data_IF_846134422201
#
_entry.id   IF_846134422201
#
_cell.length_a   1.000
_cell.length_b   1.000
_cell.length_c   1.000
_cell.angle_alpha   90.00
_cell.angle_beta   90.00
_cell.angle_gamma   90.00
#
_symmetry.space_group_name_H-M   'P 1'
#
loop_
_entity.id
_entity.type
_entity.pdbx_description
1 polymer ?
#
# COMPACT_ATOMS: atom_id res chain seq x y z
N UNK A 1 -21.80 -38.10 0.73
CA UNK A 1 -22.02 -37.06 0.24
C UNK A 1 -23.22 -36.57 1.37
N UNK A 2 -22.83 -35.70 2.79
CA UNK A 2 -23.70 -35.44 3.60
C UNK A 2 -24.51 -34.65 3.26
N UNK A 3 -26.10 -35.08 3.59
CA UNK A 3 -27.15 -34.27 3.96
C UNK A 3 -27.70 -32.76 4.34
N UNK A 4 -26.25 -32.80 5.25
CA UNK A 4 -26.06 -31.23 4.92
C UNK A 4 -25.07 -30.10 4.13
N UNK A 5 -24.43 -31.05 3.07
CA UNK A 5 -23.76 -30.38 1.95
C UNK A 5 -24.72 -30.05 0.66
N UNK A 6 -25.49 -31.07 0.75
CA UNK A 6 -26.95 -30.54 -0.06
C UNK A 6 -27.80 -29.61 -0.21
N UNK A 7 -28.08 -29.70 1.49
CA UNK A 7 -28.89 -28.54 1.89
C UNK A 7 -28.02 -27.08 1.68
N UNK A 8 -26.98 -26.55 1.77
CA UNK A 8 -25.65 -25.75 1.71
C UNK A 8 -26.02 -25.20 0.25
N UNK A 9 -25.76 -26.20 -0.50
CA UNK A 9 -25.88 -25.66 -2.21
C UNK A 9 -27.50 -25.89 -2.64
N UNK A 10 -28.42 -26.13 -1.90
CA UNK A 10 -29.44 -25.52 -2.32
C UNK A 10 -29.78 -23.95 -1.91
N UNK A 11 -29.44 -23.86 -0.26
CA UNK A 11 -29.20 -22.05 -0.09
C UNK A 11 -28.51 -21.19 -0.75
N UNK A 12 -27.50 -21.67 -1.62
CA UNK A 12 -26.67 -20.79 -2.38
C UNK A 12 -26.97 -20.94 -4.20
N UNK A 13 -27.92 -21.00 -4.88
CA UNK A 13 -28.28 -20.54 -5.88
C UNK A 13 -28.40 -18.68 -6.12
N UNK A 14 -26.50 -18.73 -6.27
CA UNK A 14 -25.86 -17.11 -6.78
C UNK A 14 -27.55 -16.29 -7.42
N UNK A 15 -27.68 -17.32 -8.57
CA UNK A 15 -28.94 -16.50 -9.22
C UNK A 15 -30.07 -16.21 -8.43
N UNK A 16 -30.32 -16.58 -7.31
CA UNK A 16 -31.58 -15.92 -6.36
C UNK A 16 -31.01 -14.98 -5.59
N UNK A 17 -29.78 -14.56 -6.00
CA UNK A 17 -29.66 -13.32 -5.30
C UNK A 17 -30.03 -12.31 -5.98
N UNK A 18 -31.16 -11.25 -5.69
CA UNK A 18 -31.30 -10.26 -6.46
C UNK A 18 -30.39 -8.98 -5.70
N UNK A 19 -30.56 -8.03 -6.87
CA UNK A 19 -29.70 -7.45 -7.15
C UNK A 19 -29.75 -6.18 -5.27
N UNK A 20 -30.91 -5.94 -5.65
CA UNK A 20 -31.35 -5.04 -3.88
C UNK A 20 -31.01 -5.51 -2.67
N UNK A 21 -30.96 -6.83 -2.94
CA UNK A 21 -30.62 -7.96 -1.40
C UNK A 21 -28.55 -7.15 -1.61
N UNK A 22 -28.03 -7.21 -2.55
CA UNK A 22 -27.10 -6.83 -2.65
C UNK A 22 -26.09 -5.58 -2.22
N UNK A 23 -27.50 -4.33 -2.48
CA UNK A 23 -27.17 -3.13 -2.13
C UNK A 23 -27.29 -2.55 -0.85
N UNK A 24 -28.61 -3.65 -0.32
CA UNK A 24 -29.27 -4.07 0.92
C UNK A 24 -27.69 -4.25 2.22
N UNK A 25 -26.89 -4.62 1.42
CA UNK A 25 -25.77 -5.54 2.05
C UNK A 25 -24.44 -4.59 2.30
N UNK A 26 -24.52 -4.50 1.42
CA UNK A 26 -23.71 -3.40 1.02
C UNK A 26 -23.75 -1.86 1.65
N UNK A 27 -24.98 -1.46 2.14
CA UNK A 27 -25.40 0.06 2.91
C UNK A 27 -25.42 -0.77 4.36
N UNK A 28 -25.67 -1.77 4.48
CA UNK A 28 -25.90 -2.81 6.19
C UNK A 28 -24.57 -3.21 6.65
N UNK A 29 -22.99 -3.53 5.92
CA UNK A 29 -21.99 -3.69 6.24
C UNK A 29 -21.05 -2.77 5.67
N UNK A 30 -21.67 -1.16 5.90
CA UNK A 30 -20.88 0.31 5.67
C UNK A 30 -20.05 -0.07 4.53
N UNK A 31 -20.23 -0.93 3.41
CA UNK A 31 -19.17 -0.61 1.80
C UNK A 31 -19.81 -0.12 1.13
N UNK A 32 -20.86 0.60 0.86
CA UNK A 32 -21.53 1.70 -0.14
C UNK A 32 -20.68 2.78 -0.19
N UNK A 33 -20.55 3.71 0.45
CA UNK A 33 -19.44 4.77 0.57
C UNK A 33 -18.34 4.59 -0.21
N UNK A 34 -17.87 3.35 -0.14
CA UNK A 34 -16.86 2.69 -1.02
C UNK A 34 -16.74 2.84 -2.61
N UNK A 35 -17.81 1.74 -2.70
CA UNK A 35 -18.33 1.41 -3.72
C UNK A 35 -18.78 2.67 -4.55
N UNK A 36 -19.73 3.54 -4.21
CA UNK A 36 -19.74 4.90 -5.02
C UNK A 36 -18.50 5.74 -5.10
N UNK A 37 -17.63 5.74 -4.34
CA UNK A 37 -16.68 6.56 -4.90
C UNK A 37 -15.85 5.68 -5.79
N UNK A 38 -15.50 4.45 -5.86
CA UNK A 38 -15.00 3.94 -6.68
C UNK A 38 -16.15 3.78 -8.14
N UNK A 39 -17.17 3.86 -8.25
CA UNK A 39 -17.81 4.14 -9.47
C UNK A 39 -17.52 5.75 -9.78
N UNK A 40 -17.70 6.59 -9.31
CA UNK A 40 -17.80 7.95 -9.70
C UNK A 40 -16.11 8.71 -10.44
N UNK A 41 -15.20 7.48 -9.55
CA UNK A 41 -13.51 7.81 -10.32
C UNK A 41 -13.93 7.30 -11.23
N UNK A 42 -14.08 6.52 -11.66
CA UNK A 42 -14.34 5.50 -12.79
C UNK A 42 -15.07 6.90 -14.11
N UNK A 43 -16.17 7.33 -13.43
CA UNK A 43 -17.21 8.02 -14.19
C UNK A 43 -16.17 9.17 -14.83
N UNK A 44 -15.98 10.25 -13.46
CA UNK A 44 -14.73 10.97 -13.78
C UNK A 44 -13.39 10.66 -14.66
N UNK A 45 -12.67 9.46 -14.75
CA UNK A 45 -11.77 8.96 -15.41
C UNK A 45 -12.55 9.06 -17.08
N UNK A 46 -13.46 8.83 -16.91
CA UNK A 46 -14.27 8.25 -18.49
C UNK A 46 -14.42 9.16 -19.08
N UNK A 47 -14.85 10.18 -18.56
CA UNK A 47 -15.16 12.09 -18.81
C UNK A 47 -14.12 12.14 -19.08
N UNK A 48 -12.57 12.50 -18.45
CA UNK A 48 -11.71 13.29 -18.47
C UNK A 48 -11.21 12.60 -19.55
N UNK A 49 -10.92 11.25 -19.96
CA UNK A 49 -10.18 10.89 -20.99
C UNK A 49 -10.85 10.77 -22.43
N UNK A 50 -12.30 11.19 -22.34
CA UNK A 50 -12.82 11.86 -23.41
C UNK A 50 -12.60 13.37 -23.70
N UNK A 51 -12.61 13.93 -22.98
CA UNK A 51 -12.12 15.30 -23.14
C UNK A 51 -10.70 15.58 -23.43
N UNK A 52 -9.92 14.49 -22.74
CA UNK A 52 -8.48 14.75 -23.20
C UNK A 52 -8.65 13.66 -25.09
N UNK A 53 -9.50 13.14 -25.77
CA UNK A 53 -8.86 13.11 -26.47
C UNK A 53 -8.01 11.09 -26.21
N UNK A 54 -8.16 10.74 -25.27
CA UNK A 54 -7.16 9.29 -25.10
C UNK A 54 -7.93 8.41 -25.42
N UNK A 55 -7.60 7.58 -26.15
CA UNK A 55 -7.87 6.53 -26.64
C UNK A 55 -6.75 4.97 -26.20
N UNK A 56 -7.46 4.07 -26.24
CA UNK A 56 -6.40 2.85 -26.19
C UNK A 56 -6.89 1.73 -26.95
N UNK A 57 -5.63 1.62 -28.43
CA UNK A 57 -5.55 0.60 -29.11
C UNK A 57 -5.65 -0.50 -28.43
N UNK A 58 -6.07 -1.43 -30.04
CA UNK A 58 -6.45 -2.77 -29.69
C UNK A 58 -4.86 -3.47 -28.78
N UNK A 59 -3.74 -3.32 -29.42
CA UNK A 59 -2.44 -4.32 -28.83
C UNK A 59 -1.92 -3.44 -27.40
N UNK A 60 -2.68 -2.56 -27.35
CA UNK A 60 -2.41 -1.69 -25.71
C UNK A 60 -3.34 -2.65 -24.45
N UNK A 61 -4.57 -2.91 -25.01
CA UNK A 61 -5.49 -3.65 -24.62
C UNK A 61 -5.19 -5.02 -24.10
N UNK A 62 -4.83 -5.99 -25.14
CA UNK A 62 -4.22 -7.07 -25.18
C UNK A 62 -3.08 -6.92 -24.27
N UNK A 63 -1.56 -6.61 -24.37
CA UNK A 63 -0.55 -6.52 -23.63
C UNK A 63 -0.77 -5.87 -21.95
N UNK A 64 -2.33 -5.65 -21.53
CA UNK A 64 -2.54 -4.96 -20.29
C UNK A 64 -3.18 -6.64 -19.94
N UNK A 65 -4.16 -6.94 -20.94
CA UNK A 65 -5.04 -8.07 -20.38
C UNK A 65 -3.79 -9.59 -20.06
N UNK A 66 -2.59 -9.52 -21.39
CA UNK A 66 -1.52 -10.69 -20.70
C UNK A 66 -0.59 -10.31 -19.46
N UNK A 67 -0.37 -8.97 -19.00
CA UNK A 67 0.00 -8.98 -17.71
C UNK A 67 -0.86 -9.03 -17.07
N UNK A 68 -1.94 -8.13 -16.69
CA UNK A 68 -3.09 -8.78 -15.40
C UNK A 68 -2.87 -10.51 -15.28
N UNK A 69 -3.18 -10.80 -16.82
CA UNK A 69 -3.04 -12.45 -16.41
C UNK A 69 -1.35 -13.15 -15.58
N UNK A 70 -0.59 -12.43 -16.25
CA UNK A 70 0.72 -13.14 -15.09
C UNK A 70 0.70 -12.52 -13.57
N UNK A 71 0.21 -11.29 -13.44
CA UNK A 71 0.28 -11.16 -12.16
C UNK A 71 -0.60 -11.57 -11.31
N UNK A 72 -1.46 -12.42 -12.09
CA UNK A 72 -2.36 -12.93 -10.97
C UNK A 72 -2.05 -14.76 -11.22
N UNK A 73 -1.24 -15.23 -12.00
CA UNK A 73 -0.81 -16.48 -12.00
C UNK A 73 -1.73 -17.01 -12.82
N UNK A 74 -2.17 -16.26 -14.26
CA UNK A 74 -2.98 -17.17 -14.60
C UNK A 74 -2.53 -17.50 -16.12
N UNK A 75 -1.96 -18.56 -16.26
CA UNK A 75 -0.70 -18.63 -17.16
C UNK A 75 -1.92 -19.71 -17.92
N UNK A 76 -2.70 -20.19 -18.43
CA UNK A 76 -3.45 -21.06 -19.05
C UNK A 76 -5.01 -20.26 -19.25
N UNK A 77 -5.83 -20.67 -20.25
CA UNK A 77 -6.93 -20.07 -20.89
C UNK A 77 -7.66 -20.84 -19.62
N UNK A 78 -7.74 -21.88 -19.27
CA UNK A 78 -8.34 -22.73 -18.38
C UNK A 78 -8.39 -21.76 -16.75
N UNK A 79 -7.18 -21.03 -16.48
CA UNK A 79 -6.99 -20.30 -15.13
C UNK A 79 -7.74 -18.91 -15.26
N UNK A 80 -7.62 -18.32 -16.32
CA UNK A 80 -8.09 -17.52 -16.85
C UNK A 80 -10.09 -17.61 -16.30
N UNK A 81 -10.60 -18.52 -17.17
CA UNK A 81 -12.26 -19.39 -17.16
C UNK A 81 -12.12 -19.43 -15.96
N UNK A 82 -11.54 -20.02 -14.93
CA UNK A 82 -11.69 -20.33 -13.41
C UNK A 82 -11.67 -18.84 -12.88
N UNK A 83 -11.28 -18.13 -13.07
CA UNK A 83 -10.70 -16.57 -12.20
C UNK A 83 -11.59 -16.14 -12.56
N UNK A 84 -12.39 -15.93 -13.57
CA UNK A 84 -13.52 -15.58 -14.72
C UNK A 84 -14.88 -15.78 -14.24
N UNK A 85 -14.90 -17.16 -13.47
CA UNK A 85 -16.13 -17.37 -12.95
C UNK A 85 -16.15 -17.67 -11.24
N UNK A 86 -15.14 -17.23 -10.80
CA UNK A 86 -15.24 -17.21 -9.20
C UNK A 86 -15.42 -15.69 -8.77
N UNK A 87 -15.40 -14.59 -9.57
CA UNK A 87 -15.67 -13.44 -9.49
C UNK A 87 -17.44 -13.00 -10.80
N UNK A 88 -17.32 -13.97 -11.02
CA UNK A 88 -18.79 -14.06 -11.54
C UNK A 88 -18.71 -12.85 -13.10
N UNK A 89 -17.32 -12.99 -13.52
CA UNK A 89 -17.25 -12.10 -14.94
C UNK A 89 -17.51 -12.93 -15.80
N UNK A 90 -17.95 -12.25 -17.41
CA UNK A 90 -17.56 -12.82 -18.33
C UNK A 90 -16.82 -11.95 -19.19
N UNK A 91 -16.42 -13.18 -20.21
CA UNK A 91 -14.88 -12.50 -21.32
C UNK A 91 -15.11 -10.88 -21.35
N UNK A 92 -16.47 -10.22 -21.91
CA UNK A 92 -16.63 -8.75 -22.10
C UNK A 92 -15.89 -8.06 -20.75
N UNK A 93 -17.19 -8.22 -19.87
CA UNK A 93 -16.84 -7.41 -18.72
C UNK A 93 -15.04 -7.57 -17.66
N UNK A 94 -14.68 -8.59 -18.11
CA UNK A 94 -13.13 -8.78 -17.85
C UNK A 94 -12.41 -7.87 -18.87
N UNK A 95 -12.60 -7.84 -20.40
CA UNK A 95 -11.49 -6.42 -21.09
C UNK A 95 -12.38 -5.16 -20.91
N UNK A 96 -13.83 -5.08 -20.53
CA UNK A 96 -13.95 -3.72 -19.66
C UNK A 96 -13.20 -3.25 -18.66
N UNK A 97 -13.20 -4.13 -17.31
CA UNK A 97 -12.39 -4.00 -15.85
C UNK A 97 -10.89 -3.32 -16.45
N UNK A 98 -9.98 -4.50 -17.80
CA UNK A 98 -9.09 -4.02 -18.29
C UNK A 98 -8.90 -2.72 -18.83
N UNK A 99 -9.88 -2.17 -19.64
CA UNK A 99 -9.74 -1.29 -20.40
C UNK A 99 -10.17 -0.23 -19.42
N UNK A 100 -10.77 -0.35 -18.00
CA UNK A 100 -10.58 0.94 -17.47
C UNK A 100 -9.47 0.64 -16.77
N UNK A 101 -8.29 0.12 -16.25
CA UNK A 101 -7.40 0.28 -15.84
C UNK A 101 -6.63 0.60 -16.64
N UNK A 102 -6.50 0.16 -18.14
CA UNK A 102 -5.38 1.28 -18.33
C UNK A 102 -5.61 2.70 -19.04
N UNK A 103 -6.50 2.83 -19.21
CA UNK A 103 -7.35 4.09 -19.44
C UNK A 103 -7.40 5.56 -18.15
N UNK A 104 -7.22 4.90 -16.74
CA UNK A 104 -6.96 5.35 -15.37
C UNK A 104 -5.28 5.52 -15.70
N UNK A 105 -4.25 4.74 -16.14
CA UNK A 105 -2.79 4.69 -15.82
C UNK A 105 -2.46 5.92 -17.55
N UNK A 106 -3.14 5.49 -18.35
CA UNK A 106 -3.22 6.75 -19.14
C UNK A 106 -3.13 8.36 -18.85
N UNK A 107 -4.86 7.87 -18.61
CA UNK A 107 -5.20 9.43 -18.19
C UNK A 107 -4.18 10.45 -16.82
N UNK A 108 -3.87 9.01 -16.16
CA UNK A 108 -3.27 9.72 -14.90
C UNK A 108 -1.15 10.32 -15.33
N UNK A 109 -0.86 9.67 -16.38
CA UNK A 109 0.31 9.40 -17.17
C UNK A 109 -0.36 11.16 -17.77
N UNK A 110 -0.68 11.15 -18.28
CA UNK A 110 -0.91 12.71 -19.39
C UNK A 110 -0.71 13.84 -18.78
N UNK A 111 -2.16 13.63 -17.21
CA UNK A 111 -2.22 14.75 -16.57
C UNK A 111 -0.82 15.11 -16.12
N UNK A 112 0.06 14.08 -15.74
CA UNK A 112 1.20 14.31 -14.27
C UNK A 112 2.53 13.97 -14.47
N UNK A 113 2.80 13.49 -15.97
CA UNK A 113 4.54 12.96 -16.12
C UNK A 113 4.97 14.29 -16.33
N UNK A 114 4.77 15.04 -16.76
CA UNK A 114 5.65 16.58 -16.74
C UNK A 114 5.81 17.24 -15.28
N UNK A 115 5.15 16.81 -13.80
CA UNK A 115 4.93 17.33 -12.88
C UNK A 115 5.68 16.57 -11.68
N UNK A 116 5.86 15.18 -12.64
CA UNK A 116 6.76 14.52 -11.47
C UNK A 116 8.43 14.98 -10.92
N UNK A 117 9.23 15.64 -11.85
CA UNK A 117 10.44 16.61 -11.43
C UNK A 117 10.34 17.22 -10.65
N UNK A 118 9.12 17.88 -10.72
CA UNK A 118 8.86 19.16 -9.86
C UNK A 118 8.44 19.25 -8.47
N UNK A 119 7.70 18.08 -8.55
CA UNK A 119 7.16 17.35 -7.03
C UNK A 119 7.86 16.11 -6.28
N UNK A 120 8.73 16.04 -6.89
CA UNK A 120 10.06 14.89 -6.20
C UNK A 120 11.21 15.96 -5.91
N UNK A 121 11.06 17.02 -6.73
CA UNK A 121 12.56 18.45 -6.15
C UNK A 121 12.03 19.04 -4.68
N UNK A 122 10.67 19.25 -4.49
CA UNK A 122 9.93 20.12 -3.82
C UNK A 122 9.46 19.17 -2.37
N UNK A 123 9.47 17.45 -2.89
CA UNK A 123 9.39 16.75 -1.89
C UNK A 123 10.49 15.47 -1.32
N UNK A 124 11.38 16.03 -2.16
CA UNK A 124 12.57 14.60 -1.63
C UNK A 124 12.65 13.98 -0.21
N UNK A 125 12.10 14.97 0.91
CA UNK A 125 12.55 14.58 2.21
C UNK A 125 11.74 13.48 2.62
N UNK A 126 10.00 13.10 1.90
CA UNK A 126 9.15 12.52 1.95
C UNK A 126 9.60 11.01 1.76
N UNK A 127 10.86 11.10 0.45
CA UNK A 127 10.97 9.95 -0.12
C UNK A 127 12.34 9.06 0.39
N UNK A 128 12.70 9.37 1.51
CA UNK A 128 13.59 9.23 2.61
C UNK A 128 13.67 7.94 3.44
N UNK A 129 14.16 7.20 2.69
CA UNK A 129 13.61 6.00 4.20
C UNK A 129 15.11 6.17 5.33
N UNK A 130 14.98 4.63 6.34
CA UNK A 130 15.31 4.64 6.90
C UNK A 130 15.33 3.22 6.97
N UNK A 131 16.74 2.76 7.18
CA UNK A 131 16.72 1.01 7.88
C UNK A 131 16.74 0.86 9.47
N UNK A 132 15.93 0.32 9.50
CA UNK A 132 15.78 0.55 11.41
C UNK A 132 15.43 -0.97 12.20
N UNK A 133 16.01 -0.81 13.19
CA UNK A 133 15.59 -2.12 14.23
C UNK A 133 15.73 -0.96 15.47
N UNK A 134 14.68 -2.05 16.38
CA UNK A 134 13.97 -1.65 17.32
C UNK A 134 13.85 -2.29 18.40
N UNK A 135 14.07 -2.20 19.66
CA UNK A 135 13.30 -2.66 20.88
C UNK A 135 12.76 -1.35 21.89
N UNK A 136 11.45 -1.92 22.11
CA UNK A 136 10.40 -1.09 22.77
C UNK A 136 10.65 -1.92 24.00
N UNK A 137 10.73 -0.64 25.05
CA UNK A 137 10.46 -1.11 26.40
C UNK A 137 9.05 -0.12 27.17
N UNK A 138 8.90 -0.59 28.24
CA UNK A 138 8.08 0.00 29.71
C UNK A 138 8.95 1.07 30.31
N UNK A 139 9.93 0.45 30.49
CA UNK A 139 10.90 1.07 31.28
C UNK A 139 12.19 1.75 30.90
N UNK A 140 12.16 2.92 31.26
CA UNK A 140 13.03 3.63 30.72
C UNK A 140 14.74 3.85 31.45
N UNK A 141 14.68 3.48 32.46
CA UNK A 141 16.18 3.33 33.07
C UNK A 141 16.80 1.84 32.35
N UNK A 142 15.72 0.76 32.58
CA UNK A 142 16.22 -0.49 31.86
C UNK A 142 16.71 0.12 30.50
N UNK A 143 16.15 0.72 29.72
CA UNK A 143 16.40 1.27 28.54
C UNK A 143 17.54 1.93 28.22
N UNK A 144 18.18 2.38 29.21
CA UNK A 144 19.32 3.58 29.27
C UNK A 144 20.53 2.42 29.65
N UNK A 145 20.38 1.52 30.47
CA UNK A 145 21.32 0.56 31.01
C UNK A 145 21.75 -0.52 29.50
N UNK A 146 20.56 -0.58 28.64
CA UNK A 146 20.72 -1.62 27.51
C UNK A 146 21.70 0.03 26.50
N UNK A 147 21.02 0.69 26.75
CA UNK A 147 21.87 2.09 25.99
C UNK A 147 23.45 2.10 26.07
N UNK A 148 23.72 2.03 27.33
CA UNK A 148 25.15 2.21 27.79
C UNK A 148 25.85 0.79 27.59
N UNK A 149 25.38 -0.80 27.88
CA UNK A 149 26.02 -2.23 27.55
C UNK A 149 26.47 -2.14 26.06
N UNK A 150 25.21 -1.31 24.94
CA UNK A 150 25.62 -1.67 23.75
C UNK A 150 26.82 -0.23 23.55
N UNK A 151 26.99 0.77 24.14
CA UNK A 151 28.07 1.91 23.79
C UNK A 151 29.20 1.26 23.99
N UNK A 152 29.13 0.57 25.15
CA UNK A 152 30.35 -0.15 26.04
C UNK A 152 31.42 -1.18 25.36
N UNK A 153 30.45 -1.88 24.47
CA UNK A 153 30.51 -2.69 23.26
C UNK A 153 30.33 -3.82 24.62
N UNK A 154 29.60 -4.44 25.65
CA UNK A 154 29.72 -5.24 26.68
C UNK A 154 28.66 -6.38 25.53
N UNK A 155 28.00 -6.07 25.01
CA UNK A 155 26.05 -6.56 23.91
C UNK A 155 26.22 -5.78 22.87
N UNK A 156 25.86 -6.41 21.65
CA UNK A 156 25.55 -6.12 20.55
C UNK A 156 24.17 -5.94 20.80
N UNK A 157 23.36 -4.83 19.55
CA UNK A 157 22.31 -4.79 19.79
C UNK A 157 21.30 -5.79 19.56
N UNK A 158 21.65 -6.97 18.59
CA UNK A 158 21.03 -7.84 18.25
C UNK A 158 20.74 -9.07 19.67
N UNK A 159 22.08 -9.26 20.11
CA UNK A 159 21.75 -10.08 21.39
C UNK A 159 20.63 -9.35 22.88
N UNK A 160 20.73 -7.85 22.98
CA UNK A 160 19.64 -7.49 23.57
C UNK A 160 18.36 -7.47 22.90
N UNK A 161 18.24 -7.44 22.03
CA UNK A 161 16.45 -7.58 20.74
C UNK A 161 16.34 -8.78 21.11
N UNK A 162 16.79 -10.07 21.26
CA UNK A 162 16.48 -11.42 21.46
C UNK A 162 16.21 -11.63 23.12
N UNK A 163 16.67 -11.23 23.67
CA UNK A 163 16.67 -11.13 25.14
C UNK A 163 15.40 -10.15 25.65
N UNK A 164 15.50 -8.84 25.09
CA UNK A 164 14.03 -8.46 25.83
C UNK A 164 13.09 -7.64 24.49
N UNK A 165 13.02 -7.73 23.40
CA UNK A 165 11.73 -8.34 22.85
C UNK A 165 10.36 -9.23 22.98
N UNK A 166 9.14 -9.01 22.78
CA UNK A 166 8.40 -9.74 23.67
C UNK A 166 7.74 -10.31 22.35
N UNK A 167 7.54 -9.84 21.34
CA UNK A 167 7.17 -10.23 19.76
C UNK A 167 8.22 -11.14 19.13
N UNK A 168 7.61 -12.65 18.86
CA UNK A 168 8.13 -13.76 18.95
C UNK A 168 9.37 -13.44 17.43
N UNK A 169 8.55 -12.69 16.47
CA UNK A 169 8.75 -12.90 14.93
C UNK A 169 9.68 -11.59 15.09
N UNK A 170 9.25 -10.52 15.76
CA UNK A 170 10.49 -8.99 15.67
C UNK A 170 11.56 -9.90 16.40
N UNK A 171 11.41 -10.45 17.24
CA UNK A 171 12.29 -10.97 18.22
C UNK A 171 13.32 -11.83 16.96
N UNK A 172 12.95 -12.82 16.66
CA UNK A 172 13.95 -13.43 16.01
C UNK A 172 14.40 -12.83 14.62
N UNK A 173 14.02 -11.79 14.32
CA UNK A 173 14.13 -10.91 13.53
C UNK A 173 15.41 -9.86 14.01
N UNK A 174 15.72 -10.13 15.44
CA UNK A 174 16.67 -9.13 15.64
C UNK A 174 16.55 -7.42 15.90
N UNK A 175 14.80 -7.61 16.02
CA UNK A 175 14.35 -6.03 15.88
C UNK A 175 14.31 -5.52 14.46
N UNK A 176 14.44 -6.01 14.05
CA UNK A 176 14.07 -5.47 12.14
C UNK A 176 12.76 -4.97 11.95
N UNK A 177 12.58 -3.51 11.92
CA UNK A 177 11.59 -2.97 11.81
C UNK A 177 11.32 -2.73 9.84
N UNK A 178 12.19 -3.02 9.62
CA UNK A 178 12.55 -2.94 7.95
C UNK A 178 12.86 -1.44 7.43
N UNK A 179 12.33 -0.79 6.16
CA UNK A 179 12.74 -0.02 5.87
C UNK A 179 11.60 1.20 5.65
N UNK A 180 11.60 2.29 6.58
CA UNK A 180 10.54 2.99 7.02
C UNK A 180 10.55 4.20 6.17
N UNK A 181 9.44 5.05 6.32
CA UNK A 181 9.17 6.03 5.78
C UNK A 181 9.18 7.39 6.96
N UNK A 182 9.00 8.27 6.80
CA UNK A 182 9.28 9.40 7.82
C UNK A 182 7.96 9.49 8.08
N UNK A 183 6.30 9.74 6.81
CA UNK A 183 4.84 9.39 7.60
C UNK A 183 4.74 7.78 8.02
N UNK A 184 5.43 7.18 8.19
CA UNK A 184 5.01 5.77 8.89
C UNK A 184 5.43 5.77 10.28
N UNK A 185 6.16 6.72 10.65
CA UNK A 185 6.70 6.51 12.05
C UNK A 185 5.68 8.03 13.28
N UNK A 186 5.63 7.55 14.60
CA UNK A 186 5.57 8.45 15.22
C UNK A 186 6.65 10.10 15.02
N UNK A 187 6.18 11.12 15.28
CA UNK A 187 6.55 12.59 14.87
C UNK A 187 8.31 12.42 15.64
N UNK A 188 8.36 12.16 17.02
CA UNK A 188 9.08 12.45 17.45
C UNK A 188 10.27 10.94 17.47
N UNK A 189 9.98 10.30 16.69
CA UNK A 189 10.82 9.24 16.89
C UNK A 189 11.23 9.21 14.78
N UNK A 190 10.51 9.76 14.17
CA UNK A 190 11.27 9.86 12.84
C UNK A 190 11.57 11.99 12.78
N UNK A 191 11.55 12.47 13.53
CA UNK A 191 12.78 13.06 14.27
C UNK A 191 13.42 13.14 14.43
N UNK A 192 14.10 12.01 15.25
CA UNK A 192 15.37 11.18 15.82
C UNK A 192 15.93 10.81 14.84
N UNK A 193 15.27 9.80 13.80
CA UNK A 193 15.79 8.75 12.86
C UNK A 193 16.23 9.77 11.49
N UNK A 194 15.48 10.21 11.36
CA UNK A 194 15.93 11.53 10.49
C UNK A 194 16.96 12.78 10.53
N UNK A 195 17.14 12.92 11.61
CA UNK A 195 18.17 13.70 12.55
C UNK A 195 19.42 13.62 12.14
N UNK A 196 19.64 11.97 11.87
CA UNK A 196 21.41 11.56 12.21
C UNK A 196 22.01 12.41 10.85
N UNK A 197 23.45 12.21 11.13
CA UNK A 197 23.94 13.14 9.97
C UNK A 197 24.80 11.72 10.00
N UNK A 198 25.07 10.77 10.52
CA UNK A 198 26.13 9.71 10.12
C UNK A 198 25.15 7.98 10.83
N UNK A 199 25.41 7.02 9.85
CA UNK A 199 25.60 5.56 9.99
C UNK A 199 26.07 5.19 10.25
N UNK A 200 25.94 3.41 10.48
CA UNK A 200 25.15 3.54 11.55
C UNK A 200 25.47 3.61 12.90
N UNK A 201 24.02 4.28 13.51
CA UNK A 201 23.86 5.05 14.56
C UNK A 201 23.05 4.43 15.57
N UNK A 202 23.24 4.08 16.89
CA UNK A 202 22.09 3.73 17.96
C UNK A 202 21.86 5.51 18.89
N UNK A 203 20.40 5.24 18.50
CA UNK A 203 19.93 6.65 19.38
C UNK A 203 19.67 6.20 20.84
N UNK A 204 20.08 7.43 21.27
CA UNK A 204 19.49 7.90 23.23
C UNK A 204 18.07 7.46 22.74
N UNK A 205 17.76 6.18 23.86
CA UNK A 205 16.49 5.78 24.15
C UNK A 205 15.12 7.09 24.54
N UNK A 206 14.35 7.09 23.48
CA UNK A 206 13.32 7.88 23.38
C UNK A 206 12.07 7.47 23.60
N UNK A 207 11.47 8.47 25.17
CA UNK A 207 10.50 8.03 25.35
C UNK A 207 9.14 8.47 24.58
N UNK A 208 8.12 8.10 24.36
CA UNK A 208 6.84 8.23 23.26
C UNK A 208 5.99 7.46 23.44
N UNK A 209 5.19 8.37 24.37
CA UNK A 209 3.61 7.92 25.35
C UNK A 209 4.12 7.02 26.67
N UNK A 210 3.52 5.97 26.76
CA UNK A 210 3.73 4.84 27.62
C UNK A 210 5.17 3.95 27.70
N UNK A 211 5.79 3.92 26.55
CA UNK A 211 6.59 3.34 25.95
C UNK A 211 8.12 4.12 25.82
N UNK A 212 9.12 3.26 25.63
CA UNK A 212 10.77 3.68 25.55
C UNK A 212 11.30 2.81 24.16
N UNK A 213 12.07 3.40 23.47
CA UNK A 213 12.27 3.05 22.33
C UNK A 213 13.31 3.05 21.87
N UNK A 214 14.33 1.88 22.32
CA UNK A 214 15.44 1.72 21.65
C UNK A 214 15.94 1.49 19.98
N UNK A 215 16.55 2.57 19.22
CA UNK A 215 16.62 2.83 18.20
C UNK A 215 17.86 2.59 17.50
N UNK A 216 17.94 1.74 16.74
CA UNK A 216 19.66 1.27 15.65
C UNK A 216 19.02 1.49 13.99
N UNK A 217 19.70 2.61 13.92
CA UNK A 217 19.62 3.39 12.43
C UNK A 217 20.71 2.53 11.81
N UNK A 218 20.43 1.36 10.89
CA UNK A 218 21.70 0.89 9.88
C UNK A 218 22.30 1.56 8.61
N UNK A 219 21.27 2.28 8.07
CA UNK A 219 21.35 3.32 7.19
C UNK A 219 19.92 4.01 6.79
N UNK A 220 20.62 5.52 6.07
CA UNK A 220 19.82 6.23 5.13
C UNK A 220 19.75 6.48 3.91
N UNK A 221 18.67 5.58 3.36
CA UNK A 221 18.31 5.53 1.93
C UNK A 221 18.30 7.03 1.27
N UNK A 222 18.20 7.63 0.42
CA UNK A 222 18.68 8.97 0.02
C UNK A 222 17.57 8.28 -1.17
N UNK A 223 16.55 8.61 -1.87
CA UNK A 223 15.64 8.64 -2.55
C UNK A 223 16.14 9.10 -4.58
N UNK A 224 16.50 8.14 -5.18
CA UNK A 224 16.48 8.21 -6.92
C UNK A 224 15.37 8.63 -7.77
N UNK A 225 15.12 9.27 -8.29
CA UNK A 225 13.92 9.63 -9.08
C UNK A 225 13.93 8.43 -10.23
N UNK A 226 14.23 7.10 -10.22
CA UNK A 226 13.42 6.21 -10.93
C UNK A 226 12.32 6.09 -11.40
N UNK A 227 11.88 4.72 -12.37
CA UNK A 227 10.79 4.53 -12.81
C UNK A 227 9.82 4.27 -12.23
N UNK A 228 10.11 3.22 -10.78
CA UNK A 228 9.17 3.15 -9.64
C UNK A 228 8.57 4.25 -9.04
N UNK A 229 9.69 4.99 -8.52
CA UNK A 229 9.16 6.32 -8.42
C UNK A 229 8.81 7.47 -8.81
N UNK A 230 8.84 7.46 -10.35
CA UNK A 230 7.57 8.47 -11.14
C UNK A 230 6.82 7.82 -10.91
N UNK A 231 6.57 6.29 -11.52
CA UNK A 231 4.70 5.61 -10.81
C UNK A 231 4.47 6.42 -9.40
N UNK A 232 4.96 5.86 -8.69
CA UNK A 232 4.12 6.09 -7.61
C UNK A 232 4.25 7.66 -7.26
N UNK A 233 4.55 8.38 -7.79
CA UNK A 233 4.08 10.35 -7.56
C UNK A 233 3.38 9.97 -8.60
N UNK A 234 3.05 9.75 -9.80
CA UNK A 234 2.23 10.18 -10.74
C UNK A 234 0.50 9.65 -9.98
N UNK A 235 0.59 8.36 -9.26
CA UNK A 235 -0.47 7.70 -8.81
C UNK A 235 -0.86 8.81 -7.38
N UNK A 236 0.24 8.82 -6.99
CA UNK A 236 -0.24 9.70 -6.00
C UNK A 236 -0.55 11.28 -6.45
N UNK A 237 -0.60 11.75 -7.38
CA UNK A 237 -0.80 13.48 -7.56
C UNK A 237 -2.28 12.75 -8.00
N UNK A 238 -2.68 11.77 -9.32
CA UNK A 238 -3.51 11.12 -9.86
C UNK A 238 -4.59 10.90 -8.71
N UNK A 239 -4.49 10.65 -7.39
CA UNK A 239 -5.46 10.34 -6.22
C UNK A 239 -5.71 11.20 -5.84
N UNK A 240 -4.83 12.21 -5.34
CA UNK A 240 -5.15 13.84 -5.21
C UNK A 240 -6.16 14.75 -5.83
N UNK A 241 -5.91 14.58 -6.87
CA UNK A 241 -6.90 15.30 -8.13
C UNK A 241 -7.64 14.58 -8.40
N UNK A 242 -8.10 13.00 -8.39
CA UNK A 242 -9.76 12.58 -7.95
C UNK A 242 -10.26 12.71 -7.12
N UNK A 243 -9.84 13.30 -5.95
CA UNK A 243 -10.72 13.55 -4.48
C UNK A 243 -11.05 14.90 -4.83
N UNK A 244 -10.18 15.79 -5.31
CA UNK A 244 -10.56 17.19 -5.30
C UNK A 244 -11.70 17.17 -6.89
N UNK A 245 -11.59 16.24 -7.79
CA UNK A 245 -13.13 16.13 -8.60
C UNK A 245 -13.97 16.03 -7.51
N UNK A 246 -13.87 14.82 -6.98
CA UNK A 246 -15.24 14.33 -6.31
C UNK A 246 -15.58 15.16 -5.42
N UNK A 247 -15.24 15.93 -4.59
CA UNK A 247 -15.49 17.18 -4.14
C UNK A 247 -16.39 18.04 -4.81
N UNK A 248 -16.14 18.41 -5.67
CA UNK A 248 -16.55 19.25 -6.81
C UNK A 248 -17.99 18.92 -7.49
N UNK A 249 -17.96 17.45 -7.62
CA UNK A 249 -19.53 16.85 -7.63
C UNK A 249 -20.18 16.67 -6.80
N UNK A 250 -19.98 16.85 -5.35
CA UNK A 250 -20.58 16.52 -4.56
C UNK A 250 -20.90 18.05 -3.59
N UNK A 251 -20.18 18.99 -3.63
CA UNK A 251 -21.44 20.43 -3.42
C UNK A 251 -22.49 20.83 -4.22
#
# INVERSE_FOLDING_TARGET
MNSEQLTIDRILEIDSILPEQIVQHLKLSRQMPRVLKDVINQKIIEQKAQEENITIEEPELQAAADRFRLEHDLITSQDTLTWLKKYNLSVTEFEELIYGRILAQKLAKYLFSDRVEAHFSAHQQDYIKAVVYEIVLKDFNLAMEIFYSIQEREFSFWELAHQYIENDELRRQGGYKGMVTRDRLKPEIATAIFAIDSYPQLLKPLRVDKYTYLIYVEEIIKPTLNSSLRYKIIDRLFNIWLDRQRKQILQ
#
